data_IF_864282874147
#
_entry.id   IF_864282874147
#
_cell.length_a   1.000
_cell.length_b   1.000
_cell.length_c   1.000
_cell.angle_alpha   90.00
_cell.angle_beta   90.00
_cell.angle_gamma   90.00
#
_symmetry.space_group_name_H-M   'P 1'
#
loop_
_entity.id
_entity.type
_entity.pdbx_description
1 polymer ?
#
# COMPACT_ATOMS: atom_id res chain seq x y z
N UNK A 1 42.40 10.49 9.72
CA UNK A 1 41.61 9.80 8.87
C UNK A 1 40.81 8.96 9.25
N UNK A 2 41.21 7.80 9.86
CA UNK A 2 41.04 6.31 10.19
C UNK A 2 39.30 6.24 11.32
N UNK A 3 40.37 7.37 12.36
CA UNK A 3 39.32 7.12 13.58
C UNK A 3 37.77 7.99 13.22
N UNK A 4 37.50 8.91 12.08
CA UNK A 4 36.68 9.46 12.03
C UNK A 4 35.74 8.79 11.10
N UNK A 5 36.01 8.34 10.20
CA UNK A 5 35.78 7.12 9.48
C UNK A 5 35.33 5.54 9.97
N UNK A 6 35.67 5.51 10.70
CA UNK A 6 35.00 4.11 12.25
C UNK A 6 34.07 4.54 12.80
N UNK A 7 33.84 6.29 13.49
CA UNK A 7 32.90 6.59 14.05
C UNK A 7 31.29 7.37 13.50
N UNK A 8 31.71 7.60 12.08
CA UNK A 8 30.95 7.82 10.54
C UNK A 8 29.96 6.09 10.34
N UNK A 9 30.83 5.08 10.29
CA UNK A 9 30.47 3.97 9.95
C UNK A 9 29.52 3.56 11.00
N UNK A 10 29.89 3.83 12.59
CA UNK A 10 29.13 3.13 13.69
C UNK A 10 27.95 4.01 13.41
N UNK A 11 27.78 5.17 13.22
CA UNK A 11 26.34 6.50 13.03
C UNK A 11 26.00 5.86 11.84
N UNK A 12 26.38 5.60 11.01
CA UNK A 12 25.35 5.22 9.74
C UNK A 12 25.14 3.58 10.11
N UNK A 13 25.22 2.88 10.60
CA UNK A 13 24.91 1.52 10.66
C UNK A 13 23.63 2.05 11.98
N UNK A 14 23.82 2.99 13.04
CA UNK A 14 22.42 3.30 13.61
C UNK A 14 21.26 3.43 12.93
N UNK A 15 21.75 4.89 11.68
CA UNK A 15 20.66 5.10 11.09
C UNK A 15 20.10 4.67 10.11
N UNK A 16 20.82 3.81 9.74
CA UNK A 16 20.36 2.41 8.89
C UNK A 16 19.02 1.71 9.96
N UNK A 17 19.45 0.99 10.65
CA UNK A 17 18.90 0.17 11.81
C UNK A 17 17.05 0.86 12.02
N UNK A 18 17.44 2.37 12.33
CA UNK A 18 16.27 3.42 12.41
C UNK A 18 15.55 3.59 11.90
N UNK A 19 16.16 3.49 10.50
CA UNK A 19 15.53 3.76 9.18
C UNK A 19 14.39 2.60 8.38
N UNK A 20 15.39 1.25 8.84
CA UNK A 20 14.16 0.51 9.09
C UNK A 20 13.40 -0.11 9.80
N UNK A 21 13.22 0.01 11.33
CA UNK A 21 12.42 0.29 12.23
C UNK A 21 10.98 1.53 11.63
N UNK A 22 11.20 2.09 11.00
CA UNK A 22 10.30 3.48 10.73
C UNK A 22 9.80 2.86 9.28
N UNK A 23 10.48 2.31 8.05
CA UNK A 23 9.68 1.75 7.53
C UNK A 23 8.92 0.59 7.80
N UNK A 24 9.09 -0.11 8.64
CA UNK A 24 8.19 -1.04 9.40
C UNK A 24 6.64 -0.26 9.95
N UNK A 25 7.04 1.03 10.30
CA UNK A 25 6.30 1.25 11.24
C UNK A 25 5.06 2.24 10.03
N UNK A 26 5.74 2.48 9.06
CA UNK A 26 5.20 2.97 7.65
C UNK A 26 4.24 2.47 7.06
N UNK A 27 4.76 1.24 7.08
CA UNK A 27 3.88 -0.03 6.23
C UNK A 27 3.30 -0.30 7.33
N UNK A 28 2.71 -1.08 8.44
CA UNK A 28 1.50 -1.12 9.36
C UNK A 28 0.50 -0.12 9.37
N UNK A 29 1.15 1.26 9.61
CA UNK A 29 0.14 2.32 9.51
C UNK A 29 -0.37 2.48 7.92
N UNK A 30 -0.05 1.94 7.01
CA UNK A 30 -0.44 2.03 5.49
C UNK A 30 -1.64 1.22 5.79
N UNK A 31 -1.51 -0.23 5.90
CA UNK A 31 -2.20 -1.07 6.10
C UNK A 31 -3.23 -1.18 6.66
N UNK A 32 -3.06 -0.24 7.91
CA UNK A 32 -4.53 -0.06 9.02
C UNK A 32 -5.18 1.12 8.17
N UNK A 33 -4.81 2.27 7.88
CA UNK A 33 -5.07 3.20 6.71
C UNK A 33 -6.16 2.98 5.32
N UNK A 34 -5.61 2.37 4.74
CA UNK A 34 -6.38 1.23 3.98
C UNK A 34 -7.31 0.48 4.08
N UNK A 35 -7.22 -0.50 5.27
CA UNK A 35 -8.29 -0.84 5.92
C UNK A 35 -9.77 0.07 6.60
N UNK A 36 -8.96 1.34 7.16
CA UNK A 36 -10.12 1.79 7.32
C UNK A 36 -10.99 2.94 6.43
N UNK A 37 -10.02 3.39 5.25
CA UNK A 37 -10.76 3.45 3.99
C UNK A 37 -11.41 3.07 3.03
N UNK A 38 -11.01 1.18 3.31
CA UNK A 38 -12.23 0.73 2.69
C UNK A 38 -13.31 0.05 3.27
N UNK A 39 -13.37 -0.02 4.68
CA UNK A 39 -14.71 0.26 5.70
C UNK A 39 -15.56 1.38 5.59
N UNK A 40 -14.81 2.82 5.60
CA UNK A 40 -15.82 4.46 5.21
C UNK A 40 -16.60 3.67 4.22
N UNK A 41 -15.65 3.24 2.95
CA UNK A 41 -16.18 3.09 1.71
C UNK A 41 -17.55 2.31 1.49
N UNK A 42 -17.29 0.80 2.49
CA UNK A 42 -18.15 0.42 2.70
C UNK A 42 -19.88 0.85 2.96
N UNK A 43 -19.22 1.62 4.22
CA UNK A 43 -20.47 2.26 5.31
C UNK A 43 -21.29 3.10 4.38
N UNK A 44 -20.45 4.34 3.37
CA UNK A 44 -20.65 5.27 2.69
C UNK A 44 -22.24 4.46 1.59
N UNK A 45 -21.39 3.16 1.01
CA UNK A 45 -22.08 2.70 0.05
C UNK A 45 -23.72 1.99 0.49
N UNK A 46 -23.43 1.70 1.84
CA UNK A 46 -24.31 1.17 2.62
C UNK A 46 -26.04 1.87 2.81
N UNK A 47 -25.58 3.40 2.72
CA UNK A 47 -26.15 4.48 3.47
C UNK A 47 -27.19 5.19 1.99
N UNK A 48 -26.83 4.81 1.63
CA UNK A 48 -27.58 4.72 -0.01
C UNK A 48 -28.88 3.56 -0.38
N UNK A 49 -30.27 3.82 0.22
CA UNK A 49 -31.17 3.25 0.32
C UNK A 49 -31.39 3.28 -1.83
N UNK A 50 -31.02 2.72 -2.58
CA UNK A 50 -31.35 2.63 -4.05
C UNK A 50 -32.79 2.75 -4.14
N UNK A 51 -34.20 3.50 -4.31
CA UNK A 51 -34.96 3.72 -5.11
C UNK A 51 -34.59 4.41 -6.36
N UNK A 52 -33.79 4.21 -7.17
CA UNK A 52 -34.39 4.18 -8.34
C UNK A 52 -32.92 3.78 -9.30
N UNK A 53 -33.05 3.13 -10.46
CA UNK A 53 -32.02 2.66 -11.33
C UNK A 53 -31.66 3.96 -12.34
N UNK A 54 -30.82 4.84 -11.66
CA UNK A 54 -30.22 6.03 -12.40
C UNK A 54 -28.85 6.11 -12.30
N UNK A 55 -28.03 6.60 -13.14
CA UNK A 55 -26.40 5.94 -12.68
C UNK A 55 -26.24 7.71 -12.02
N UNK A 56 -25.85 7.85 -11.29
CA UNK A 56 -25.42 8.38 -10.29
C UNK A 56 -24.14 8.98 -11.22
N UNK A 57 -23.79 10.07 -11.51
CA UNK A 57 -22.06 10.31 -11.72
C UNK A 57 -21.21 10.54 -10.56
N UNK A 58 -20.35 9.70 -10.57
CA UNK A 58 -19.18 9.14 -9.76
C UNK A 58 -18.60 10.53 -9.27
N UNK A 59 -19.61 10.75 -7.79
CA UNK A 59 -19.01 11.77 -6.44
C UNK A 59 -17.45 10.87 -6.22
N UNK A 60 -16.84 12.09 -6.64
CA UNK A 60 -15.04 11.89 -6.47
C UNK A 60 -14.97 11.82 -5.53
N UNK A 61 -14.79 10.75 -4.52
CA UNK A 61 -14.44 10.89 -3.25
C UNK A 61 -12.61 10.09 -3.64
N UNK A 62 -12.02 10.49 -4.26
CA UNK A 62 -10.47 9.93 -4.22
C UNK A 62 -9.93 9.70 -3.08
N UNK A 63 -10.09 8.96 -2.57
CA UNK A 63 -8.93 8.55 -1.17
C UNK A 63 -8.07 7.75 -1.35
N UNK A 64 -6.97 8.37 -2.57
CA UNK A 64 -5.90 7.28 -3.06
C UNK A 64 -6.61 6.05 -4.19
N UNK A 65 -5.85 6.75 -5.48
CA UNK A 65 -6.43 5.32 -6.03
C UNK A 65 -5.24 4.30 -6.33
N UNK A 66 -5.85 3.26 -5.98
CA UNK A 66 -5.29 1.95 -6.63
C UNK A 66 -4.32 1.87 -7.66
N UNK A 67 -2.62 1.43 -8.04
CA UNK A 67 -2.07 0.28 -8.39
C UNK A 67 -1.98 -0.89 -7.75
N UNK A 68 -2.77 -1.87 -8.77
CA UNK A 68 -2.23 -3.37 -9.11
C UNK A 68 -3.25 -4.65 -9.28
N UNK A 69 -4.03 -4.41 -10.41
CA UNK A 69 -4.40 -5.03 -10.86
C UNK A 69 -3.64 -5.28 -11.93
N UNK A 70 -2.85 -6.26 -11.81
CA UNK A 70 -1.49 -7.28 -12.84
C UNK A 70 -0.79 -7.46 -12.01
N UNK A 71 -0.54 -8.98 -12.02
CA UNK A 71 -0.99 -10.05 -12.71
C UNK A 71 -0.89 -11.15 -11.23
N UNK A 72 -1.89 -11.73 -11.48
CA UNK A 72 -2.00 -13.26 -11.37
C UNK A 72 -2.92 -13.97 -12.13
N UNK A 73 -2.09 -15.12 -12.69
CA UNK A 73 -2.70 -16.39 -13.29
C UNK A 73 -1.86 -17.62 -12.84
N UNK A 74 -1.90 -18.09 -12.17
CA UNK A 74 -1.14 -19.22 -11.34
C UNK A 74 -2.53 -20.31 -12.40
N UNK A 75 -1.38 -21.40 -12.86
CA UNK A 75 -1.49 -22.36 -13.60
C UNK A 75 -1.60 -22.56 -15.03
N UNK A 76 -0.28 -22.60 -15.73
CA UNK A 76 -0.32 -23.78 -16.65
C UNK A 76 1.22 -24.03 -17.12
N UNK A 77 1.61 -25.09 -16.72
CA UNK A 77 2.66 -25.60 -16.79
C UNK A 77 2.20 -26.59 -18.25
N UNK A 78 3.12 -26.97 -19.19
CA UNK A 78 4.53 -26.84 -19.31
C UNK A 78 4.88 -27.18 -21.35
N UNK A 79 6.17 -25.99 -21.83
CA UNK A 79 6.72 -26.70 -22.56
C UNK A 79 6.39 -25.92 -23.95
N UNK A 80 7.09 -25.36 -24.77
CA UNK A 80 7.15 -25.34 -26.52
C UNK A 80 8.30 -24.50 -26.79
N UNK A 81 9.45 -24.90 -27.43
CA UNK A 81 10.49 -24.37 -27.53
C UNK A 81 10.87 -23.28 -29.01
N UNK A 82 11.75 -22.46 -28.55
CA UNK A 82 12.51 -21.68 -29.65
C UNK A 82 13.95 -22.07 -28.60
#
# INVERSE_FOLDING_TARGET
MERLNSKLYLQNCYIMQENERLRKKAQLLNQENQALISQLKQKLSQSCPSANPKPCPPVMLDLNSCPAVVADPCCREPGQAN
#
